data_IF_487536827874
#
_entry.id   IF_487536827874
#
_cell.length_a   1.000
_cell.length_b   1.000
_cell.length_c   1.000
_cell.angle_alpha   90.00
_cell.angle_beta   90.00
_cell.angle_gamma   90.00
#
_symmetry.space_group_name_H-M   'P 1'
#
loop_
_entity.id
_entity.type
_entity.pdbx_description
1 polymer ?
#
# COMPACT_ATOMS: atom_id res chain seq x y z
N UNK A 1 -28.95 5.79 -62.61
CA UNK A 1 -28.59 6.98 -62.12
C UNK A 1 -28.02 7.50 -60.87
N UNK A 2 -26.90 7.02 -60.57
CA UNK A 2 -26.10 7.16 -59.15
C UNK A 2 -25.69 8.42 -59.01
N UNK A 3 -26.08 8.86 -57.42
CA UNK A 3 -25.67 10.19 -57.31
C UNK A 3 -24.32 9.88 -56.21
N UNK A 4 -23.23 10.49 -56.82
CA UNK A 4 -22.28 10.54 -56.13
C UNK A 4 -22.03 11.89 -54.99
N UNK A 5 -22.49 11.74 -53.53
CA UNK A 5 -22.51 11.98 -52.45
C UNK A 5 -20.98 13.07 -52.66
N UNK A 6 -20.81 13.98 -53.50
CA UNK A 6 -19.19 14.78 -52.98
C UNK A 6 -19.34 15.15 -51.30
N UNK A 7 -17.82 14.40 -50.92
CA UNK A 7 -17.76 14.55 -49.74
C UNK A 7 -17.08 16.34 -49.55
N UNK A 8 -17.66 17.19 -48.68
CA UNK A 8 -17.41 18.45 -48.46
C UNK A 8 -15.82 18.12 -48.02
N UNK A 9 -14.60 18.31 -48.86
CA UNK A 9 -13.16 18.42 -48.14
C UNK A 9 -13.05 19.90 -48.13
N UNK A 10 -13.18 20.55 -46.59
CA UNK A 10 -12.60 21.77 -46.36
C UNK A 10 -11.43 21.61 -45.48
N UNK A 11 -10.41 21.99 -46.84
CA UNK A 11 -9.28 22.17 -45.93
C UNK A 11 -8.44 22.22 -44.57
N UNK A 12 -8.09 21.81 -44.05
CA UNK A 12 -7.91 21.75 -42.55
C UNK A 12 -6.82 22.87 -42.75
N UNK A 13 -6.46 24.07 -41.86
CA UNK A 13 -5.53 25.30 -42.36
C UNK A 13 -4.26 24.97 -41.51
N UNK A 14 -2.71 25.04 -41.95
CA UNK A 14 -1.78 24.37 -41.13
C UNK A 14 -1.77 25.38 -39.47
N UNK A 15 -2.20 26.73 -39.67
CA UNK A 15 -2.21 27.37 -38.30
C UNK A 15 -3.16 26.45 -37.36
N UNK A 16 -4.19 26.02 -38.10
CA UNK A 16 -5.61 24.92 -37.26
C UNK A 16 -4.84 24.10 -36.45
N UNK A 17 -3.77 23.08 -37.07
CA UNK A 17 -3.32 22.05 -37.01
C UNK A 17 -1.65 22.34 -35.23
N UNK A 18 -1.81 23.56 -35.87
CA UNK A 18 -0.54 24.22 -34.73
C UNK A 18 -0.85 24.33 -33.34
N UNK A 19 -2.37 25.22 -33.74
CA UNK A 19 -3.41 25.49 -32.35
C UNK A 19 -3.21 23.95 -31.29
N UNK A 20 -3.98 23.11 -32.24
CA UNK A 20 -4.20 21.91 -32.00
C UNK A 20 -2.76 21.34 -31.17
N UNK A 21 -1.85 21.03 -31.93
CA UNK A 21 -0.51 20.38 -31.20
C UNK A 21 -0.15 20.86 -29.90
N UNK A 22 -0.22 22.44 -29.91
CA UNK A 22 0.08 23.36 -28.55
C UNK A 22 -0.61 23.19 -27.51
N UNK A 23 -1.95 23.04 -27.98
CA UNK A 23 -3.01 22.24 -26.72
C UNK A 23 -3.06 21.43 -26.40
N UNK A 24 -2.49 20.15 -27.09
CA UNK A 24 -2.26 18.72 -27.00
C UNK A 24 -0.93 19.09 -25.71
N UNK A 25 0.08 19.64 -26.32
CA UNK A 25 1.33 19.62 -25.60
C UNK A 25 1.02 19.64 -24.27
N UNK A 26 0.02 21.12 -24.00
CA UNK A 26 -0.12 21.52 -22.57
C UNK A 26 -1.08 20.26 -21.60
N UNK A 27 -1.80 20.24 -22.17
CA UNK A 27 -2.97 19.02 -21.62
C UNK A 27 -2.62 17.90 -21.46
N UNK A 28 -1.01 16.93 -22.19
CA UNK A 28 -0.11 16.35 -21.86
C UNK A 28 0.82 16.02 -20.79
N UNK A 29 1.45 17.31 -20.61
CA UNK A 29 1.81 17.54 -19.52
C UNK A 29 1.49 17.65 -18.03
N UNK A 30 0.29 18.46 -18.11
CA UNK A 30 -0.23 18.37 -16.80
C UNK A 30 -0.79 17.01 -16.40
N UNK A 31 -1.13 16.16 -17.14
CA UNK A 31 -1.78 15.20 -16.93
C UNK A 31 -0.88 14.26 -16.14
N UNK A 32 0.56 13.88 -16.59
CA UNK A 32 1.62 13.34 -16.28
C UNK A 32 1.87 13.64 -14.76
N UNK A 33 1.90 14.52 -14.44
CA UNK A 33 2.27 15.32 -12.83
C UNK A 33 1.19 15.26 -11.87
N UNK A 34 -0.24 14.95 -12.75
CA UNK A 34 -0.66 14.55 -11.59
C UNK A 34 -0.91 12.85 -11.17
N UNK A 35 -0.17 11.94 -11.68
CA UNK A 35 -0.25 10.75 -11.66
C UNK A 35 0.61 10.37 -10.32
N UNK A 36 1.66 11.64 -10.40
CA UNK A 36 3.10 11.39 -9.49
C UNK A 36 2.62 11.57 -8.05
N UNK A 37 1.75 12.57 -7.91
CA UNK A 37 1.05 13.20 -6.28
C UNK A 37 0.08 12.47 -6.24
N UNK A 38 -0.93 11.40 -6.74
CA UNK A 38 -1.59 10.62 -6.21
C UNK A 38 -0.90 9.22 -5.77
N UNK A 39 0.01 8.72 -6.53
CA UNK A 39 0.76 7.50 -6.06
C UNK A 39 2.12 8.09 -4.69
N UNK A 40 2.20 9.32 -4.43
CA UNK A 40 3.19 9.80 -3.27
C UNK A 40 1.85 9.51 -1.88
N UNK A 41 0.77 10.37 -2.20
CA UNK A 41 0.11 10.40 -0.88
C UNK A 41 -0.82 9.05 -0.47
N UNK A 42 -0.90 7.92 -1.49
CA UNK A 42 -0.85 7.22 -1.09
C UNK A 42 -0.01 6.23 -0.17
N UNK A 43 1.27 6.17 -0.78
CA UNK A 43 2.30 5.37 0.08
C UNK A 43 2.46 6.50 1.43
N UNK A 44 2.32 7.62 1.58
CA UNK A 44 2.64 8.36 2.98
C UNK A 44 1.28 7.89 3.75
N UNK A 45 -0.18 7.71 3.11
CA UNK A 45 -0.85 7.31 3.95
C UNK A 45 -0.94 5.82 4.27
N UNK A 46 -0.26 5.01 3.17
CA UNK A 46 -0.21 3.72 4.27
C UNK A 46 0.69 3.66 5.14
N UNK A 47 2.13 4.47 5.03
CA UNK A 47 3.08 4.65 6.14
C UNK A 47 1.99 4.86 7.88
N UNK A 48 1.67 5.93 7.88
CA UNK A 48 0.86 6.44 8.88
C UNK A 48 -0.08 5.48 9.14
N UNK A 49 -1.16 5.18 8.83
CA UNK A 49 -1.99 3.62 8.82
C UNK A 49 -0.88 2.50 9.45
N UNK A 50 0.08 2.45 9.15
CA UNK A 50 0.82 1.15 10.00
C UNK A 50 1.45 1.50 10.78
N UNK A 51 2.16 2.73 10.91
CA UNK A 51 2.34 3.21 12.15
C UNK A 51 1.70 3.56 13.36
N UNK A 52 0.46 4.34 12.74
CA UNK A 52 -0.60 4.33 14.24
C UNK A 52 -1.11 2.97 14.60
N UNK A 53 -1.53 1.97 13.71
CA UNK A 53 -1.85 0.99 14.22
C UNK A 53 -1.02 -0.57 14.95
N UNK A 54 0.99 0.06 14.74
CA UNK A 54 1.66 -0.38 15.85
C UNK A 54 1.18 0.16 17.06
N UNK A 55 1.43 1.47 17.32
CA UNK A 55 1.11 2.09 18.76
C UNK A 55 -0.79 1.65 19.16
N UNK A 56 -1.25 1.74 18.60
CA UNK A 56 -2.62 0.83 18.95
C UNK A 56 -2.66 -0.30 19.27
N UNK A 57 -2.23 -1.14 18.61
CA UNK A 57 -1.70 -2.66 18.66
C UNK A 57 -0.81 -2.48 20.07
N UNK A 58 -0.10 -1.95 20.22
CA UNK A 58 0.86 -1.84 21.56
C UNK A 58 -0.06 -1.65 23.28
N UNK A 59 -1.09 -0.57 22.66
CA UNK A 59 -1.71 -0.15 23.68
C UNK A 59 -2.74 -1.24 24.04
N UNK A 60 -3.26 -1.83 22.77
CA UNK A 60 -4.38 -2.93 23.29
C UNK A 60 -3.52 -4.08 23.86
N UNK A 61 -2.72 -4.10 23.33
CA UNK A 61 -1.94 -5.46 24.12
C UNK A 61 -1.68 -5.71 25.66
N UNK A 62 -1.32 -4.47 25.99
CA UNK A 62 -0.98 -3.95 27.77
C UNK A 62 -2.47 -4.00 28.33
N UNK A 63 -3.48 -3.33 27.30
CA UNK A 63 -4.83 -3.16 28.38
C UNK A 63 -5.71 -4.53 28.04
N UNK A 64 -5.74 -5.26 27.73
CA UNK A 64 -6.39 -6.12 27.33
C UNK A 64 -6.13 -7.49 28.16
N UNK A 65 -7.11 -8.36 28.65
CA UNK A 65 -6.62 -9.69 28.35
C UNK A 65 -6.17 -10.69 27.20
N UNK A 66 -6.46 -10.67 26.47
CA UNK A 66 -6.35 -11.21 24.96
C UNK A 66 -5.42 -10.64 24.60
N UNK A 67 -4.62 -11.50 23.36
CA UNK A 67 -3.39 -10.80 22.51
C UNK A 67 -3.68 -10.44 21.09
N UNK A 68 -4.01 -9.23 20.98
CA UNK A 68 -3.81 -8.88 19.46
C UNK A 68 -3.02 -9.21 18.50
N UNK A 69 -3.33 -9.47 17.51
CA UNK A 69 -2.28 -9.38 15.98
C UNK A 69 -2.60 -8.62 14.74
N UNK A 70 -1.74 -7.77 14.94
CA UNK A 70 -1.87 -6.95 13.29
C UNK A 70 -1.65 -8.32 12.22
N UNK A 71 -2.44 -7.88 11.46
CA UNK A 71 -2.02 -8.35 10.01
C UNK A 71 -1.86 -7.42 8.67
N UNK A 72 -0.99 -7.76 8.06
CA UNK A 72 -1.31 -6.85 6.38
C UNK A 72 -0.97 -7.94 5.47
N UNK A 73 -2.07 -7.96 4.75
CA UNK A 73 -2.24 -9.08 3.81
C UNK A 73 -2.18 -8.21 2.50
N UNK A 74 -2.46 -8.99 1.16
CA UNK A 74 -2.78 -8.13 -0.20
C UNK A 74 -4.67 -8.81 -0.74
N UNK A 75 -4.89 -8.55 -1.15
CA UNK A 75 -6.19 -9.14 -2.22
C UNK A 75 -6.03 -8.20 -3.25
N UNK A 76 -7.34 -9.07 -4.26
CA UNK A 76 -6.86 -8.25 -5.65
C UNK A 76 -6.95 -6.97 -6.18
N UNK A 77 -7.37 -5.93 -5.03
CA UNK A 77 -7.65 -4.29 -5.26
C UNK A 77 -6.71 -4.13 -4.29
N UNK A 78 -5.74 -4.68 -3.60
CA UNK A 78 -4.50 -3.82 -2.82
C UNK A 78 -4.12 -4.88 -1.54
N UNK A 79 -3.41 -3.79 -0.78
CA UNK A 79 -3.05 -4.19 0.47
C UNK A 79 -4.26 -3.76 1.49
N UNK A 80 -4.43 -5.06 2.53
CA UNK A 80 -4.99 -4.06 3.54
C UNK A 80 -4.40 -4.83 5.25
N UNK A 81 -5.25 -4.07 6.32
CA UNK A 81 -4.33 -4.29 7.33
C UNK A 81 -5.47 -4.64 8.31
N UNK A 82 -5.23 -5.40 9.27
CA UNK A 82 -6.71 -5.79 10.54
C UNK A 82 -5.72 -6.09 11.48
N UNK A 83 -6.60 -5.49 12.80
CA UNK A 83 -5.74 -6.40 14.33
C UNK A 83 -7.48 -7.22 14.56
N UNK A 84 -6.86 -8.76 15.16
CA UNK A 84 -7.56 -9.43 15.38
C UNK A 84 -7.05 -10.30 16.29
N UNK A 85 -7.84 -10.93 17.34
CA UNK A 85 -6.94 -11.84 18.71
C UNK A 85 -7.11 -13.27 18.11
N UNK A 86 -7.97 -13.97 16.64
CA UNK A 86 -7.56 -14.93 15.93
C UNK A 86 -5.84 -15.18 15.60
N UNK A 87 -5.33 -15.84 16.34
CA UNK A 87 -3.73 -16.83 15.65
C UNK A 87 -3.44 -17.85 14.72
N UNK A 88 -3.45 -16.88 13.64
CA UNK A 88 -3.53 -17.23 12.12
C UNK A 88 -2.34 -17.32 11.61
N UNK A 89 -1.80 -18.62 10.96
CA UNK A 89 -0.50 -18.94 10.69
C UNK A 89 -0.39 -19.36 9.04
N UNK A 90 -1.48 -19.59 8.43
CA UNK A 90 -1.29 -19.24 6.87
C UNK A 90 -2.33 -18.34 6.45
N UNK A 91 -2.55 -18.08 5.26
CA UNK A 91 -3.15 -17.24 4.28
C UNK A 91 -4.84 -18.01 4.58
N UNK A 92 -5.73 -17.35 4.98
CA UNK A 92 -7.26 -17.52 5.05
C UNK A 92 -7.82 -16.86 4.80
N UNK A 93 -8.61 -16.88 3.87
CA UNK A 93 -9.81 -15.80 2.63
C UNK A 93 -10.74 -15.50 3.27
N UNK A 94 -11.24 -16.14 4.48
CA UNK A 94 -12.42 -15.91 5.48
C UNK A 94 -12.37 -15.29 6.31
N UNK A 95 -10.69 -15.03 7.05
CA UNK A 95 -9.98 -13.67 7.54
C UNK A 95 -10.09 -12.45 7.32
N UNK A 96 -9.09 -13.09 5.94
CA UNK A 96 -8.06 -11.86 5.36
C UNK A 96 -9.00 -11.36 4.44
N UNK A 97 -9.97 -10.60 4.77
CA UNK A 97 -11.14 -9.80 3.87
C UNK A 97 -11.05 -8.37 3.55
N UNK A 98 -12.15 -7.59 2.80
CA UNK A 98 -12.05 -5.84 2.63
C UNK A 98 -12.46 -5.27 4.02
N UNK A 99 -12.99 -6.00 4.93
CA UNK A 99 -13.39 -5.32 6.24
C UNK A 99 -11.99 -4.69 7.10
N UNK A 100 -11.01 -5.08 6.44
CA UNK A 100 -9.85 -4.49 7.00
C UNK A 100 -9.68 -3.14 6.42
N UNK A 101 -8.63 -2.08 7.18
CA UNK A 101 -8.09 -1.08 6.76
C UNK A 101 -7.19 -1.16 5.35
N UNK A 102 -7.47 -0.46 4.32
CA UNK A 102 -7.31 -0.41 2.83
C UNK A 102 -5.90 0.50 2.93
N UNK A 103 -4.74 -0.37 2.45
CA UNK A 103 -3.32 0.74 3.42
C UNK A 103 -3.24 1.51 1.80
N UNK A 104 -3.01 0.43 0.67
CA UNK A 104 -2.54 0.66 -0.91
C UNK A 104 -3.54 0.46 -1.81
N UNK A 105 -3.96 0.45 -3.14
CA UNK A 105 -4.41 0.30 -4.28
C UNK A 105 -2.69 -0.66 -4.93
N UNK A 106 -2.80 -1.45 -5.81
CA UNK A 106 -1.95 -2.39 -6.25
C UNK A 106 -0.20 -1.40 -6.94
N UNK A 107 -0.68 -0.16 -6.82
CA UNK A 107 0.71 0.84 -7.25
C UNK A 107 1.16 1.32 -6.09
N UNK A 108 1.25 0.84 -4.95
CA UNK A 108 2.10 0.39 -3.98
C UNK A 108 2.48 -0.92 -3.70
N UNK A 109 3.75 -0.96 -3.17
CA UNK A 109 3.95 -2.66 -3.12
C UNK A 109 4.50 -2.53 -1.52
N UNK A 110 4.18 -3.78 -0.92
CA UNK A 110 4.36 -3.87 0.64
C UNK A 110 5.45 -5.12 0.78
N UNK A 111 6.56 -5.25 1.30
CA UNK A 111 7.41 -5.88 1.61
C UNK A 111 7.38 -6.43 2.82
N UNK A 112 7.97 -7.59 2.63
CA UNK A 112 8.77 -8.06 4.25
C UNK A 112 10.20 -8.77 4.19
N UNK A 113 10.68 -7.40 5.04
CA UNK A 113 12.20 -7.63 4.78
C UNK A 113 12.56 -8.76 6.06
N UNK A 114 12.67 -9.96 5.39
CA UNK A 114 13.15 -11.27 5.52
C UNK A 114 14.60 -11.33 5.08
N UNK A 115 15.22 -11.28 5.81
CA UNK A 115 16.89 -11.94 4.63
C UNK A 115 16.34 -12.44 3.05
N UNK A 116 15.69 -12.10 2.97
CA UNK A 116 15.64 -12.75 1.21
C UNK A 116 14.47 -11.44 0.87
N UNK A 117 13.58 -11.02 1.13
CA UNK A 117 12.85 -9.48 0.64
C UNK A 117 11.35 -10.32 -0.23
N UNK A 118 10.37 -10.88 1.05
CA UNK A 118 9.90 -11.50 0.41
C UNK A 118 8.58 -10.19 0.41
N UNK A 119 7.45 -9.55 -1.05
CA UNK A 119 6.45 -9.27 -1.47
C UNK A 119 5.26 -10.01 -0.33
N UNK A 120 4.26 -9.23 -0.24
CA UNK A 120 3.02 -9.49 0.29
C UNK A 120 2.07 -9.79 -0.64
N UNK A 121 1.76 -10.93 -0.58
CA UNK A 121 1.17 -11.57 -1.48
C UNK A 121 -0.20 -12.12 -1.12
N UNK A 122 -1.09 -12.81 -2.43
CA UNK A 122 -2.08 -13.60 -1.84
C UNK A 122 -1.98 -14.90 -0.57
N UNK A 123 -1.03 -15.16 -1.02
CA UNK A 123 0.13 -16.34 -0.35
C UNK A 123 0.55 -16.01 1.13
N UNK A 124 1.14 -14.85 1.00
CA UNK A 124 1.47 -14.62 2.23
C UNK A 124 0.89 -13.52 3.10
N UNK A 125 1.52 -13.12 4.20
CA UNK A 125 1.12 -12.13 5.43
C UNK A 125 1.81 -11.36 6.42
N UNK A 126 2.28 -10.17 6.87
CA UNK A 126 3.02 -10.06 7.54
C UNK A 126 2.07 -9.82 8.92
N UNK A 127 2.74 -10.66 10.25
CA UNK A 127 2.26 -10.66 11.34
C UNK A 127 3.04 -9.90 12.57
N UNK A 128 2.06 -9.20 13.23
CA UNK A 128 3.24 -8.37 14.35
C UNK A 128 2.03 -8.59 15.58
N UNK A 129 2.97 -8.80 16.68
CA UNK A 129 2.31 -9.30 17.74
C UNK A 129 3.33 -8.35 18.96
N UNK A 130 2.74 -7.74 20.22
CA UNK A 130 3.69 -7.50 20.96
C UNK A 130 3.20 -8.35 21.92
N UNK A 131 4.09 -8.57 23.04
CA UNK A 131 4.22 -9.28 24.32
C UNK A 131 3.59 -8.21 25.14
N UNK A 132 3.12 -9.00 26.60
CA UNK A 132 2.77 -7.92 27.58
C UNK A 132 3.41 -6.86 28.11
N UNK A 133 4.57 -7.04 27.91
CA UNK A 133 6.08 -5.82 27.83
C UNK A 133 5.90 -5.25 26.94
N UNK A 134 5.33 -5.03 26.56
CA UNK A 134 5.46 -4.11 25.47
C UNK A 134 6.63 -3.95 24.35
N UNK A 135 7.47 -5.11 24.75
CA UNK A 135 8.72 -5.63 23.25
C UNK A 135 7.88 -6.64 22.67
N UNK A 136 7.94 -6.24 21.03
CA UNK A 136 7.57 -7.44 20.12
C UNK A 136 7.68 -8.48 20.30
N UNK A 137 7.01 -9.92 19.82
CA UNK A 137 7.34 -10.84 20.16
C UNK A 137 8.04 -11.74 18.74
N UNK A 138 9.45 -11.34 18.87
CA UNK A 138 10.31 -11.70 17.59
C UNK A 138 10.94 -13.12 18.47
N UNK A 139 11.36 -13.35 19.78
CA UNK A 139 11.41 -14.20 19.98
C UNK A 139 10.93 -16.08 19.53
N UNK A 140 9.99 -15.79 19.92
CA UNK A 140 8.68 -16.93 19.65
C UNK A 140 8.46 -17.25 17.94
N UNK A 141 8.69 -16.22 17.08
CA UNK A 141 8.14 -16.29 16.20
C UNK A 141 6.56 -15.76 15.46
N UNK A 142 6.38 -15.56 16.59
CA UNK A 142 4.69 -14.78 16.34
C UNK A 142 4.76 -13.69 15.59
N UNK A 143 5.67 -12.64 15.77
CA UNK A 143 6.11 -11.42 14.54
C UNK A 143 6.98 -12.21 13.47
N UNK A 144 6.27 -11.99 12.23
CA UNK A 144 7.58 -12.44 11.16
C UNK A 144 8.12 -11.47 10.38
N UNK A 145 8.32 -10.67 10.76
CA UNK A 145 9.05 -9.35 10.31
C UNK A 145 9.42 -8.52 11.26
N UNK A 146 10.81 -7.62 10.77
CA UNK A 146 11.46 -6.80 11.88
C UNK A 146 11.58 -5.82 10.60
N UNK A 147 11.38 -5.81 9.39
CA UNK A 147 11.42 -4.43 8.59
C UNK A 147 10.07 -4.69 7.78
N UNK A 148 9.10 -3.45 7.38
CA UNK A 148 7.81 -3.18 6.66
C UNK A 148 7.74 -2.69 5.72
N UNK A 149 8.48 -2.63 4.64
CA UNK A 149 9.21 -1.86 3.54
C UNK A 149 7.87 -1.40 2.63
N UNK A 150 7.26 -0.52 2.32
CA UNK A 150 6.00 -0.01 1.59
C UNK A 150 6.76 1.23 0.63
N UNK A 151 6.72 0.65 -0.72
CA UNK A 151 7.32 0.87 -1.96
C UNK A 151 6.14 1.44 -3.26
N UNK A 152 6.31 2.92 -3.14
CA UNK A 152 5.47 3.33 -3.89
C UNK A 152 6.24 4.36 -4.93
N UNK A 153 6.00 6.05 -4.27
CA UNK A 153 6.51 7.40 -4.81
C UNK A 153 7.65 7.49 -3.16
N UNK A 154 9.11 6.64 -3.88
CA UNK A 154 10.38 6.65 -2.32
C UNK A 154 9.59 5.42 -1.88
N UNK A 155 10.47 5.03 -1.27
CA UNK A 155 10.54 3.42 -1.04
C UNK A 155 10.62 4.27 1.24
N UNK A 156 9.58 3.57 2.10
CA UNK A 156 9.49 3.76 3.61
C UNK A 156 9.63 2.38 3.97
N UNK A 157 10.41 2.52 5.39
CA UNK A 157 10.59 1.06 5.89
C UNK A 157 10.59 1.07 7.60
N UNK A 158 8.82 0.50 7.85
CA UNK A 158 9.09 0.55 9.27
C UNK A 158 9.46 -0.40 9.96
N UNK A 159 10.72 -0.08 10.78
CA UNK A 159 11.56 -0.68 11.39
C UNK A 159 10.95 -0.92 13.10
N UNK A 160 11.12 -2.62 13.34
CA UNK A 160 10.31 -2.87 14.44
C UNK A 160 11.86 -3.10 15.05
N UNK A 161 12.26 -2.80 16.07
CA UNK A 161 12.94 -3.00 17.66
C UNK A 161 12.37 -3.84 18.56
N UNK A 162 12.99 -5.47 18.26
CA UNK A 162 12.12 -6.65 18.76
C UNK A 162 12.24 -6.33 20.64
N UNK A 163 13.33 -5.98 21.36
CA UNK A 163 13.86 -6.00 22.03
C UNK A 163 12.60 -4.74 22.88
N UNK A 164 12.87 -3.26 22.59
CA UNK A 164 12.43 -1.80 22.96
C UNK A 164 10.39 -2.39 22.52
N UNK A 165 10.33 -2.72 21.44
CA UNK A 165 8.81 -2.80 20.97
C UNK A 165 8.61 -0.85 20.47
N UNK A 166 9.49 -0.54 20.21
CA UNK A 166 9.93 0.86 19.91
C UNK A 166 9.73 0.24 17.66
N UNK A 167 8.79 1.14 17.04
CA UNK A 167 9.24 0.80 15.75
C UNK A 167 9.42 2.62 15.24
N UNK A 168 9.96 2.66 14.03
CA UNK A 168 11.14 3.24 13.42
C UNK A 168 10.76 4.02 11.74
N UNK A 169 10.45 4.88 11.64
CA UNK A 169 10.25 5.04 10.08
C UNK A 169 11.56 5.82 9.88
N UNK A 170 11.88 4.99 8.36
CA UNK A 170 13.37 5.62 7.73
C UNK A 170 13.09 5.63 6.21
N UNK A 171 13.19 6.62 5.39
CA UNK A 171 12.86 6.85 4.19
C UNK A 171 14.22 6.60 3.72
#
# INVERSE_FOLDING_TARGET
>A
MRMHKGLNQKGVTLVEIILVIAIIGILASTSVMLIGHLRYADTEKAVKAVDSSLDKLQVQTMSKADTPYLYIYHLSDGCYMKIMNDDVTSFDSSKFDKKGVKLSNNRVDIYMESKSGTKVDGNNFIKVVYKKSAAFDTDTGKTNVTNIVIDGVGTYTVRLIGETGKHFIVK
#
